data_IF_402584828179
#
_entry.id   IF_402584828179
#
_cell.length_a   1.000
_cell.length_b   1.000
_cell.length_c   1.000
_cell.angle_alpha   90.00
_cell.angle_beta   90.00
_cell.angle_gamma   90.00
#
_symmetry.space_group_name_H-M   'P 1'
#
loop_
_entity.id
_entity.type
_entity.pdbx_description
1 polymer ?
#
# COMPACT_ATOMS: atom_id res chain seq x y z
N UNK A 1 8.13 7.70 -0.49
CA UNK A 1 8.03 6.24 -0.72
C UNK A 1 9.87 5.99 -0.15
N UNK A 2 10.80 7.03 -1.16
CA UNK A 2 12.16 6.40 -0.85
C UNK A 2 12.42 7.09 0.59
N UNK A 3 12.28 8.16 0.47
CA UNK A 3 12.27 9.25 1.54
C UNK A 3 11.30 8.47 2.78
N UNK A 4 10.69 7.99 2.63
CA UNK A 4 9.68 7.17 4.02
C UNK A 4 10.49 5.52 4.48
N UNK A 5 10.80 5.18 3.52
CA UNK A 5 11.47 3.53 3.57
C UNK A 5 12.72 3.74 4.16
N UNK A 6 13.38 4.66 3.73
CA UNK A 6 14.55 5.36 5.08
C UNK A 6 14.21 5.55 5.73
N UNK A 7 13.69 6.77 6.02
CA UNK A 7 13.55 6.93 7.65
C UNK A 7 12.98 6.04 8.76
N UNK A 8 12.96 4.69 8.14
CA UNK A 8 12.67 3.60 8.86
C UNK A 8 13.37 2.43 8.94
N UNK A 9 14.94 2.81 8.45
CA UNK A 9 16.09 1.78 8.15
C UNK A 9 15.55 1.00 7.28
N UNK A 10 14.82 1.21 6.13
CA UNK A 10 14.33 -0.01 5.22
C UNK A 10 13.20 -0.28 5.79
N UNK A 11 12.96 -1.55 4.95
CA UNK A 11 11.70 -2.71 4.54
C UNK A 11 11.95 -3.78 4.07
N UNK A 12 11.43 -5.04 5.11
CA UNK A 12 11.63 -6.59 4.62
C UNK A 12 10.88 -6.73 3.85
N UNK A 13 10.82 -7.59 2.60
CA UNK A 13 10.00 -7.93 1.33
C UNK A 13 10.69 -9.38 1.07
N UNK A 14 9.68 -10.50 0.88
CA UNK A 14 9.46 -11.81 0.83
C UNK A 14 9.79 -12.25 -0.92
N UNK A 15 10.09 -11.82 -1.34
CA UNK A 15 9.73 -12.36 -3.31
C UNK A 15 9.41 -13.55 -3.01
N UNK A 16 8.38 -14.57 -3.60
CA UNK A 16 8.47 -15.85 -3.79
C UNK A 16 10.03 -16.41 -4.77
N UNK A 17 9.95 -15.26 -5.94
CA UNK A 17 10.90 -15.65 -7.07
C UNK A 17 11.65 -14.24 -7.52
N UNK A 18 12.84 -14.99 -7.84
CA UNK A 18 13.65 -13.63 -8.15
C UNK A 18 12.97 -12.86 -8.94
N UNK A 19 13.56 -11.12 -8.98
CA UNK A 19 12.79 -10.41 -9.50
C UNK A 19 14.27 -9.86 -10.46
N UNK A 20 13.69 -9.66 -11.90
CA UNK A 20 14.85 -9.22 -12.10
C UNK A 20 14.27 -7.88 -12.99
N UNK A 21 13.62 -6.63 -12.94
CA UNK A 21 13.11 -5.57 -14.00
C UNK A 21 13.90 -4.22 -14.27
N UNK A 22 14.46 -4.62 -15.28
CA UNK A 22 15.68 -3.45 -15.98
C UNK A 22 14.90 -1.95 -15.97
N UNK A 23 13.54 -1.98 -16.51
CA UNK A 23 13.26 -1.12 -16.19
C UNK A 23 12.23 -0.27 -14.61
N UNK A 24 12.39 -1.00 -14.03
CA UNK A 24 12.15 -0.66 -12.76
C UNK A 24 13.51 -0.33 -12.19
N UNK A 25 14.96 -0.93 -12.54
CA UNK A 25 15.80 -0.92 -12.36
C UNK A 25 16.68 -1.44 -11.28
N UNK A 26 15.65 -2.65 -10.62
CA UNK A 26 15.31 -3.94 -10.01
C UNK A 26 15.86 -5.02 -10.01
N UNK A 27 16.52 -4.99 -8.99
CA UNK A 27 17.25 -6.87 -9.15
C UNK A 27 17.19 -7.24 -7.99
N UNK A 28 16.34 -8.27 -7.40
CA UNK A 28 15.78 -8.60 -6.05
C UNK A 28 16.16 -10.30 -6.21
N UNK A 29 17.33 -11.11 -5.38
CA UNK A 29 17.01 -12.46 -5.29
C UNK A 29 15.49 -13.03 -4.56
N UNK A 30 15.23 -14.66 -4.79
CA UNK A 30 14.18 -14.88 -4.21
C UNK A 30 14.51 -15.03 -2.68
N UNK A 31 13.17 -15.45 -2.23
CA UNK A 31 12.93 -15.21 -0.38
C UNK A 31 13.43 -13.61 0.64
N UNK A 32 13.24 -13.87 1.33
CA UNK A 32 13.22 -12.57 2.84
C UNK A 32 14.92 -11.50 2.32
N UNK A 33 14.47 -10.46 2.46
CA UNK A 33 15.58 -9.49 2.60
C UNK A 33 15.11 -8.01 2.85
N UNK A 34 16.01 -7.49 3.49
CA UNK A 34 15.77 -5.84 3.50
C UNK A 34 16.00 -4.80 2.75
N UNK A 35 15.53 -4.29 1.74
CA UNK A 35 15.37 -3.34 0.84
C UNK A 35 15.29 -1.51 1.68
N UNK A 36 16.25 -1.16 1.08
CA UNK A 36 16.37 0.81 1.01
C UNK A 36 15.55 1.34 -0.13
N UNK A 37 14.67 2.15 0.45
CA UNK A 37 13.46 3.36 -0.34
C UNK A 37 13.69 2.88 -2.16
N UNK A 38 15.41 3.33 -2.67
CA UNK A 38 15.30 3.14 -3.99
C UNK A 38 14.97 1.77 -4.26
N UNK A 39 14.98 0.76 -4.27
CA UNK A 39 14.80 -0.48 -4.26
C UNK A 39 13.34 -1.00 -3.93
N UNK A 40 13.43 -0.45 -2.77
CA UNK A 40 11.46 -0.41 -2.69
C UNK A 40 10.61 1.01 -3.88
N UNK A 41 10.99 1.30 -3.95
CA UNK A 41 10.90 2.53 -5.09
C UNK A 41 10.49 1.37 -6.80
N UNK A 42 11.34 0.71 -7.00
CA UNK A 42 11.61 -0.40 -7.82
C UNK A 42 10.84 -1.30 -7.73
N UNK A 43 10.59 -1.80 -6.60
CA UNK A 43 9.11 -2.65 -6.20
C UNK A 43 7.86 -2.27 -6.72
N UNK A 44 7.99 -1.50 -6.29
CA UNK A 44 6.13 -0.62 -6.49
C UNK A 44 5.95 -0.17 -7.40
N UNK A 45 7.20 -0.34 -8.45
CA UNK A 45 7.08 0.11 -9.98
C UNK A 45 6.75 -0.73 -11.47
N UNK A 46 7.38 -1.85 -10.83
CA UNK A 46 7.30 -3.20 -11.58
C UNK A 46 6.24 -3.52 -11.61
N UNK A 47 6.41 -3.80 -13.45
CA UNK A 47 5.17 -4.43 -13.86
C UNK A 47 5.30 -5.32 -15.00
N UNK A 48 6.75 -5.84 -15.64
CA UNK A 48 6.85 -6.70 -16.43
C UNK A 48 7.11 -7.89 -15.87
N UNK A 49 7.83 -8.16 -14.74
CA UNK A 49 7.94 -9.35 -14.06
C UNK A 49 6.87 -9.74 -13.38
N UNK A 50 5.62 -9.54 -13.30
CA UNK A 50 4.20 -9.55 -12.80
C UNK A 50 3.55 -9.78 -13.65
N UNK A 51 2.55 -11.41 -13.43
CA UNK A 51 1.80 -12.09 -14.28
C UNK A 51 -0.05 -11.16 -13.90
N UNK A 52 0.04 -10.78 -12.77
CA UNK A 52 -0.53 -9.97 -11.81
C UNK A 52 -0.68 -8.38 -12.62
N UNK A 53 -0.18 -7.88 -13.19
CA UNK A 53 -0.51 -6.70 -14.12
C UNK A 53 -0.43 -5.34 -13.14
N UNK A 54 -1.23 -4.82 -12.82
CA UNK A 54 -1.68 -3.30 -12.09
C UNK A 54 -1.92 -3.76 -10.92
N UNK A 55 -2.86 -4.58 -10.94
CA UNK A 55 -3.15 -5.51 -8.94
C UNK A 55 -2.11 -5.56 -8.61
N UNK A 56 -1.19 -6.85 -9.13
CA UNK A 56 -0.13 -7.28 -8.30
C UNK A 56 0.39 -5.61 -7.80
N UNK A 57 0.86 -4.46 -8.89
CA UNK A 57 1.20 -3.16 -8.51
C UNK A 57 0.69 -2.89 -7.23
N UNK A 58 -0.43 -2.74 -7.45
CA UNK A 58 -1.53 -2.13 -5.79
C UNK A 58 -1.11 -2.92 -4.80
N UNK A 59 -1.13 -4.47 -5.20
CA UNK A 59 -0.90 -5.23 -3.88
C UNK A 59 0.76 -4.77 -3.51
N UNK A 60 1.59 -4.52 -3.73
CA UNK A 60 3.02 -4.23 -3.31
C UNK A 60 2.57 -2.57 -2.92
N UNK A 61 2.19 -1.90 -3.31
CA UNK A 61 2.15 -0.68 -2.81
C UNK A 61 1.43 -0.55 -1.38
N UNK A 62 0.51 -1.41 -1.42
CA UNK A 62 0.05 -1.33 0.04
C UNK A 62 0.77 -2.38 0.98
N UNK A 63 1.67 -3.25 1.02
CA UNK A 63 2.18 -4.13 1.28
C UNK A 63 3.31 -3.11 1.88
N UNK A 64 4.17 -2.31 0.97
CA UNK A 64 5.20 -1.15 1.40
C UNK A 64 4.84 -0.50 2.27
N UNK A 65 3.54 0.26 2.21
CA UNK A 65 3.02 1.03 2.60
C UNK A 65 2.45 0.57 4.57
N UNK A 66 2.31 -0.15 4.13
CA UNK A 66 1.48 -1.00 5.58
C UNK A 66 3.24 -1.50 6.52
N UNK A 67 4.11 -1.82 5.68
CA UNK A 67 5.51 -2.41 6.44
C UNK A 67 6.11 -0.89 7.08
N UNK A 68 6.13 -0.13 6.23
CA UNK A 68 6.36 1.12 6.62
C UNK A 68 5.61 1.74 8.08
N UNK A 69 4.64 1.47 8.00
CA UNK A 69 3.65 1.87 8.78
C UNK A 69 4.05 1.13 10.06
N UNK A 70 3.62 -0.36 9.87
CA UNK A 70 4.38 -1.27 10.88
C UNK A 70 5.70 -0.64 11.50
N UNK A 71 7.26 -0.55 10.62
CA UNK A 71 8.08 -0.18 11.30
C UNK A 71 8.44 1.21 11.93
N UNK A 72 7.16 2.23 11.57
CA UNK A 72 7.62 3.36 11.90
C UNK A 72 6.70 3.51 12.96
N UNK A 73 5.40 2.67 13.52
CA UNK A 73 5.18 2.53 14.96
C UNK A 73 5.44 1.42 16.05
N UNK A 74 6.75 1.12 15.63
CA UNK A 74 7.33 0.40 16.63
C UNK A 74 8.22 1.52 17.91
N UNK A 75 7.55 0.57 18.92
CA UNK A 75 8.41 1.86 20.29
C UNK A 75 9.81 1.69 19.90
N UNK A 76 10.86 1.42 19.43
CA UNK A 76 12.35 1.10 18.99
C UNK A 76 12.60 2.19 18.46
N UNK A 77 11.69 2.15 17.14
CA UNK A 77 11.85 3.82 15.96
C UNK A 77 11.48 4.53 16.92
N UNK A 78 10.50 4.56 17.46
CA UNK A 78 10.18 5.92 18.36
C UNK A 78 10.71 6.58 19.71
N UNK A 79 11.61 5.27 20.34
CA UNK A 79 12.22 5.83 21.31
C UNK A 79 13.88 6.38 20.46
N UNK A 80 13.89 6.58 19.52
CA UNK A 80 15.49 6.67 18.88
C UNK A 80 14.78 7.86 18.04
N UNK A 81 15.30 9.01 18.79
CA UNK A 81 15.87 10.77 18.18
C UNK A 81 15.53 10.75 16.88
N UNK A 82 16.50 10.50 16.41
CA UNK A 82 17.43 10.39 15.40
C UNK A 82 16.20 9.78 13.92
N UNK A 83 15.13 8.33 13.99
CA UNK A 83 14.36 8.02 13.23
C UNK A 83 13.24 9.01 13.93
N UNK A 84 12.84 9.26 14.72
CA UNK A 84 11.69 9.64 15.11
C UNK A 84 11.75 11.11 14.14
N UNK A 85 12.52 12.07 14.40
CA UNK A 85 13.27 13.00 13.39
C UNK A 85 13.56 12.75 11.97
N UNK A 86 13.55 12.31 11.29
CA UNK A 86 13.61 11.32 9.63
C UNK A 86 12.20 10.99 9.39
N UNK A 87 11.48 10.60 10.12
CA UNK A 87 10.28 9.94 10.07
C UNK A 87 9.59 11.29 10.17
N UNK A 88 9.34 12.37 10.72
CA UNK A 88 8.69 13.65 10.88
C UNK A 88 8.82 14.26 9.78
N UNK A 89 10.78 14.90 8.84
CA UNK A 89 10.53 15.05 7.97
C UNK A 89 10.41 14.91 6.91
N UNK A 90 10.19 13.17 6.34
CA UNK A 90 9.93 12.39 5.46
C UNK A 90 8.11 12.72 5.60
N UNK A 91 7.29 12.84 6.58
CA UNK A 91 5.99 12.94 6.65
C UNK A 91 5.90 14.57 6.21
N UNK A 92 6.28 15.13 6.62
CA UNK A 92 6.10 16.97 6.19
C UNK A 92 6.24 16.85 4.65
N UNK A 93 7.55 16.36 4.38
CA UNK A 93 7.34 16.19 2.75
C UNK A 93 6.82 15.56 1.69
N UNK A 94 5.98 14.63 2.26
CA UNK A 94 5.04 13.88 1.45
C UNK A 94 3.87 13.92 1.73
N UNK A 95 3.16 14.31 2.82
CA UNK A 95 2.34 15.03 3.27
C UNK A 95 2.00 16.40 2.07
N UNK A 96 0.94 16.54 1.09
CA UNK A 96 0.94 18.03 0.92
C UNK A 96 -0.83 17.84 1.32
N UNK A 97 -0.79 19.04 1.83
CA UNK A 97 -1.60 19.44 2.44
C UNK A 97 -2.63 20.03 1.58
N UNK A 98 -3.89 20.32 1.38
CA UNK A 98 -5.04 21.20 0.91
C UNK A 98 -5.04 22.53 1.54
N UNK A 99 -5.08 23.32 1.29
CA UNK A 99 -5.33 24.73 2.40
C UNK A 99 -6.79 25.00 2.72
N UNK A 100 -7.47 24.12 2.52
CA UNK A 100 -8.46 24.00 3.44
C UNK A 100 -9.04 22.65 4.30
N UNK A 101 -7.69 22.37 4.21
CA UNK A 101 -7.86 20.70 4.96
C UNK A 101 -7.38 21.07 6.35
N UNK A 102 -8.51 20.86 7.35
CA UNK A 102 -8.65 21.09 8.74
C UNK A 102 -7.36 20.05 9.54
N UNK A 103 -6.82 20.51 10.70
CA UNK A 103 -6.01 19.54 11.39
C UNK A 103 -7.35 18.67 11.71
N UNK A 104 -8.23 18.24 12.23
CA UNK A 104 -9.00 17.01 13.08
C UNK A 104 -9.17 16.40 11.57
N UNK A 105 -9.37 16.87 10.26
CA UNK A 105 -9.60 15.82 9.18
C UNK A 105 -7.80 15.10 9.07
N UNK A 106 -6.75 15.82 9.27
CA UNK A 106 -5.49 14.94 8.96
C UNK A 106 -5.32 14.09 10.12
N UNK A 107 -5.90 14.23 11.52
CA UNK A 107 -5.82 13.22 12.26
C UNK A 107 -6.91 12.03 12.11
N UNK A 108 -8.06 12.44 11.83
CA UNK A 108 -8.67 11.49 11.24
C UNK A 108 -8.50 10.63 10.06
N UNK A 109 -8.06 10.68 8.81
CA UNK A 109 -7.13 10.20 8.06
C UNK A 109 -6.05 9.47 8.38
N UNK A 110 -5.04 9.75 9.27
CA UNK A 110 -4.14 8.99 10.11
C UNK A 110 -4.90 8.29 10.95
N UNK A 111 -5.75 8.62 11.43
CA UNK A 111 -6.68 7.16 12.43
C UNK A 111 -6.89 6.45 11.58
N UNK A 112 -7.66 6.34 10.85
CA UNK A 112 -7.79 5.90 9.64
C UNK A 112 -6.82 4.84 9.06
N UNK A 113 -6.17 5.22 8.71
CA UNK A 113 -4.73 4.94 7.89
C UNK A 113 -3.92 3.54 9.30
N UNK A 114 -3.79 4.31 10.11
CA UNK A 114 -3.32 3.47 11.28
C UNK A 114 -4.29 1.98 11.80
N UNK A 115 -6.01 2.31 11.74
CA UNK A 115 -6.25 1.16 11.98
C UNK A 115 -6.00 -0.20 10.67
N UNK A 116 -6.42 0.48 9.69
CA UNK A 116 -5.85 -0.36 8.83
C UNK A 116 -4.41 -0.94 8.30
N UNK A 117 -3.39 0.00 8.99
CA UNK A 117 -2.18 -0.47 8.32
C UNK A 117 -1.75 -1.60 9.95
N UNK A 118 -2.73 -1.54 11.48
CA UNK A 118 -2.33 -2.43 12.18
C UNK A 118 -2.96 -3.60 12.05
N UNK A 119 -3.94 -3.97 11.17
CA UNK A 119 -4.83 -5.25 10.88
C UNK A 119 -6.42 -5.16 11.91
N UNK A 120 -6.87 -3.57 12.31
CA UNK A 120 -8.02 -3.51 13.08
C UNK A 120 -8.86 -2.98 11.93
N UNK A 121 -8.42 -2.41 10.99
CA UNK A 121 -9.57 -1.67 9.97
C UNK A 121 -9.71 -2.88 8.43
N UNK A 122 -10.92 -3.09 7.85
CA UNK A 122 -10.84 -4.01 7.02
C UNK A 122 -10.25 -3.42 5.38
N UNK A 123 -9.26 -4.28 4.75
CA UNK A 123 -8.86 -3.28 3.44
C UNK A 123 -9.70 -4.15 2.33
N UNK A 124 -10.63 -3.48 1.44
CA UNK A 124 -11.47 -3.90 0.69
C UNK A 124 -10.79 -3.85 -0.62
N UNK A 125 -11.19 -5.09 -1.88
CA UNK A 125 -10.70 -4.69 -2.98
C UNK A 125 -12.66 -4.69 -3.41
N UNK A 126 -12.44 -3.69 -4.45
CA UNK A 126 -13.78 -3.67 -5.34
C UNK A 126 -13.79 -4.94 -5.81
N UNK A 127 -14.81 -6.09 -5.81
CA UNK A 127 -14.65 -7.39 -6.89
C UNK A 127 -14.69 -7.26 -7.94
N UNK A 128 -13.92 -7.91 -8.80
CA UNK A 128 -13.48 -8.02 -10.27
C UNK A 128 -14.04 -8.96 -11.39
N UNK A 129 -14.89 -8.75 -12.01
CA UNK A 129 -15.33 -10.73 -12.62
C UNK A 129 -14.45 -10.78 -13.60
N UNK A 130 -13.56 -9.78 -14.43
CA UNK A 130 -12.48 -9.64 -15.41
C UNK A 130 -11.36 -9.15 -14.93
N UNK A 131 -10.50 -9.23 -15.06
CA UNK A 131 -9.19 -8.60 -14.63
C UNK A 131 -8.40 -8.38 -16.24
N UNK A 132 -8.46 -8.75 -17.11
CA UNK A 132 -7.91 -8.67 -18.15
C UNK A 132 -9.55 -8.35 -19.95
N UNK A 133 -9.88 -7.86 -19.20
CA UNK A 133 -11.12 -7.69 -20.13
C UNK A 133 -10.40 -6.83 -21.43
N UNK A 134 -10.70 -6.91 -22.57
CA UNK A 134 -10.41 -5.85 -23.88
C UNK A 134 -11.78 -4.89 -23.97
N UNK A 135 -11.89 -4.08 -23.60
CA UNK A 135 -12.81 -2.99 -24.33
C UNK A 135 -12.42 -1.73 -25.72
N UNK A 136 -12.57 -1.56 -26.71
CA UNK A 136 -12.00 -0.89 -28.02
C UNK A 136 -11.00 -0.85 -28.05
N UNK A 137 -9.73 -2.21 -27.86
CA UNK A 137 -8.76 -2.35 -28.14
C UNK A 137 -8.07 -1.82 -26.81
N UNK A 138 -8.39 -1.40 -25.20
CA UNK A 138 -8.02 -0.95 -24.42
C UNK A 138 -8.08 -2.16 -23.17
N UNK A 139 -7.24 -2.60 -22.58
CA UNK A 139 -7.59 -3.38 -21.32
C UNK A 139 -7.93 -2.29 -19.87
N UNK A 140 -8.75 -3.47 -19.78
CA UNK A 140 -10.06 -2.84 -19.22
C UNK A 140 -10.21 -4.10 -18.08
N UNK A 141 -10.44 -3.87 -16.25
CA UNK A 141 -10.90 -4.19 -15.01
C UNK A 141 -12.41 -3.98 -15.37
N UNK A 142 -13.50 -5.55 -15.22
CA UNK A 142 -14.45 -5.16 -15.18
C UNK A 142 -15.22 -5.69 -13.93
N UNK A 143 -15.62 -4.87 -13.25
CA UNK A 143 -16.69 -5.37 -11.91
C UNK A 143 -17.36 -6.62 -11.81
N UNK A 144 -17.15 -6.68 -10.78
CA UNK A 144 -18.63 -7.90 -10.88
C UNK A 144 -19.70 -6.93 -9.41
N UNK A 145 -20.42 -6.35 -10.77
CA UNK A 145 -21.54 -5.19 -10.36
C UNK A 145 -22.59 -6.09 -9.20
N UNK A 146 -23.40 -7.34 -8.89
CA UNK A 146 -23.54 -7.89 -8.17
C UNK A 146 -22.70 -7.73 -6.68
N UNK A 147 -21.55 -8.29 -6.34
CA UNK A 147 -20.72 -8.02 -5.38
C UNK A 147 -20.64 -6.57 -5.04
N UNK A 148 -19.99 -5.63 -5.93
CA UNK A 148 -19.81 -4.29 -5.92
C UNK A 148 -20.97 -3.29 -5.35
N UNK A 149 -22.09 -3.62 -5.86
CA UNK A 149 -23.46 -3.17 -4.78
C UNK A 149 -23.40 -3.44 -3.83
N UNK A 150 -23.46 -4.85 -3.57
CA UNK A 150 -23.31 -5.26 -1.86
C UNK A 150 -22.51 -4.63 -0.64
N UNK A 151 -21.06 -4.71 -1.08
CA UNK A 151 -19.93 -4.01 -0.63
C UNK A 151 -20.25 -2.30 -0.45
N UNK A 152 -20.32 -1.77 -1.98
CA UNK A 152 -20.82 -0.22 -1.52
C UNK A 152 -22.29 -0.09 -0.21
N UNK A 153 -23.28 -0.80 -0.43
CA UNK A 153 -24.24 -0.41 0.16
C UNK A 153 -23.65 -1.16 1.70
N UNK A 154 -23.16 -1.86 2.14
CA UNK A 154 -22.65 -2.25 3.03
C UNK A 154 -21.77 -1.25 4.00
N UNK A 155 -20.93 -0.31 3.24
CA UNK A 155 -19.83 0.10 3.52
C UNK A 155 -20.81 1.69 3.69
N UNK A 156 -21.72 2.05 3.07
CA UNK A 156 -22.67 3.26 3.29
C UNK A 156 -23.59 2.73 4.32
N UNK A 157 -23.99 1.79 4.54
CA UNK A 157 -24.60 1.75 5.93
C UNK A 157 -23.47 1.86 7.18
N UNK A 158 -22.56 1.87 6.92
CA UNK A 158 -21.39 1.87 8.59
C UNK A 158 -21.30 -0.08 8.78
N UNK A 159 -21.79 -0.74 8.21
CA UNK A 159 -22.16 -2.38 9.14
C UNK A 159 -20.75 -3.38 8.43
N UNK A 160 -19.63 -3.29 8.56
CA UNK A 160 -18.67 -3.58 8.02
C UNK A 160 -18.42 -5.50 8.24
N UNK A 161 -19.05 -6.18 9.29
CA UNK A 161 -19.07 -7.60 8.88
C UNK A 161 -19.34 -8.13 8.25
N UNK A 162 -20.01 -7.77 7.17
CA UNK A 162 -20.45 -8.80 5.97
C UNK A 162 -19.03 -8.86 5.15
N UNK A 163 -18.58 -7.65 5.26
CA UNK A 163 -17.18 -7.69 4.21
C UNK A 163 -16.20 -8.23 4.53
N UNK A 164 -16.14 -9.34 5.67
CA UNK A 164 -14.55 -9.49 5.53
C UNK A 164 -14.30 -11.06 4.83
N UNK A 165 -15.56 -11.23 3.94
CA UNK A 165 -15.61 -12.39 2.88
C UNK A 165 -14.47 -11.54 1.83
N UNK A 166 -14.62 -10.05 2.01
CA UNK A 166 -13.69 -9.35 0.87
C UNK A 166 -12.78 -8.93 1.11
N UNK A 167 -12.19 -8.75 2.84
CA UNK A 167 -10.98 -8.80 3.12
C UNK A 167 -9.86 -9.73 2.10
N UNK A 168 -8.68 -9.50 2.08
CA UNK A 168 -7.12 -9.76 1.74
C UNK A 168 -6.24 -9.15 3.16
#
# INVERSE_FOLDING_TARGET
>A
VVEAVDAVGGIEVCPEKAINDKDAHLDLPAGCQNINGKTALGYVRMRKSDQTGDIGRMMRQREVIGKVAKKALNPLTLLNPFSYWKLNMAAAHTLGRGSETGFGEVLGGVGVFLSSATGSGYSLSVPVSDANASRNGQSVMLWDQQASQEVFATVIAGNTEPLAKYSH
#
